data_IF_372600300871
#
_entry.id   IF_372600300871
#
_cell.length_a   1.000
_cell.length_b   1.000
_cell.length_c   1.000
_cell.angle_alpha   90.00
_cell.angle_beta   90.00
_cell.angle_gamma   90.00
#
_symmetry.space_group_name_H-M   'P 1'
#
loop_
_entity.id
_entity.type
_entity.pdbx_description
1 polymer ?
#
# COMPACT_ATOMS: atom_id res chain seq x y z
N UNK A 1 3.88 -47.15 13.94
CA UNK A 1 3.57 -47.17 13.41
C UNK A 1 3.34 -45.65 12.77
N UNK A 2 3.52 -44.55 13.85
CA UNK A 2 3.43 -43.02 13.79
C UNK A 2 4.57 -42.61 12.63
N UNK A 3 5.57 -42.91 13.25
CA UNK A 3 6.98 -42.36 12.37
C UNK A 3 7.08 -42.86 10.53
N UNK A 4 5.94 -43.33 10.21
CA UNK A 4 6.22 -43.46 8.47
C UNK A 4 5.15 -42.42 8.07
N UNK A 5 4.18 -41.97 8.67
CA UNK A 5 3.44 -41.09 7.92
C UNK A 5 3.33 -39.41 8.13
N UNK A 6 4.52 -39.08 9.11
CA UNK A 6 4.56 -37.76 9.20
C UNK A 6 5.00 -36.51 8.21
N UNK A 7 6.00 -37.31 7.11
CA UNK A 7 5.93 -36.30 5.90
C UNK A 7 4.82 -36.07 4.99
N UNK A 8 3.82 -37.30 4.53
CA UNK A 8 2.25 -36.75 4.78
C UNK A 8 1.19 -36.19 5.39
N UNK A 9 1.73 -35.81 7.05
CA UNK A 9 0.40 -34.75 7.47
C UNK A 9 1.51 -33.46 6.98
N UNK A 10 2.94 -33.57 7.01
CA UNK A 10 3.90 -32.11 6.86
C UNK A 10 3.03 -31.70 5.46
N UNK A 11 2.96 -32.58 4.34
CA UNK A 11 2.73 -32.12 2.92
C UNK A 11 1.63 -31.60 3.08
N UNK A 12 0.22 -32.51 3.84
CA UNK A 12 -0.79 -31.79 4.22
C UNK A 12 -1.17 -30.26 4.28
N UNK A 13 -0.37 -30.14 5.50
CA UNK A 13 -0.58 -28.89 5.66
C UNK A 13 0.70 -27.58 5.23
N UNK A 14 1.34 -28.04 4.40
CA UNK A 14 2.30 -27.08 4.15
C UNK A 14 1.84 -26.88 1.93
N UNK A 15 1.18 -28.28 1.80
CA UNK A 15 0.86 -27.63 0.09
C UNK A 15 -0.22 -26.87 0.26
N UNK A 16 -0.99 -26.62 1.00
CA UNK A 16 -2.69 -25.69 1.29
C UNK A 16 -2.13 -24.54 1.48
N UNK A 17 -1.27 -23.85 2.45
CA UNK A 17 -0.38 -22.90 2.69
C UNK A 17 0.32 -22.05 1.77
N UNK A 18 1.33 -22.83 0.88
CA UNK A 18 1.55 -22.82 -0.13
C UNK A 18 1.01 -21.93 -1.41
N UNK A 19 -0.08 -22.77 -1.09
CA UNK A 19 -1.32 -22.67 -1.97
C UNK A 19 -1.69 -20.83 -2.08
N UNK A 20 -2.57 -20.93 -1.04
CA UNK A 20 -2.85 -19.61 -0.60
C UNK A 20 -2.03 -18.36 -0.58
N UNK A 21 -0.36 -18.97 -0.09
CA UNK A 21 0.62 -17.87 -0.14
C UNK A 21 0.57 -17.28 -1.68
N UNK A 22 0.86 -18.84 -2.66
CA UNK A 22 0.87 -18.02 -4.09
C UNK A 22 -0.27 -18.00 -4.82
N UNK A 23 -1.52 -17.51 -4.17
CA UNK A 23 -2.94 -16.97 -4.90
C UNK A 23 -3.07 -15.52 -4.21
N UNK A 24 -2.53 -15.39 -3.26
CA UNK A 24 -2.05 -13.90 -2.43
C UNK A 24 -1.27 -13.41 -2.99
N UNK A 25 -0.51 -13.76 -4.08
CA UNK A 25 0.94 -12.77 -4.59
C UNK A 25 1.97 -13.12 -3.90
N UNK A 26 2.19 -14.29 -3.42
CA UNK A 26 3.48 -14.37 -2.18
C UNK A 26 4.65 -14.39 -3.34
N UNK A 27 4.62 -14.82 -4.73
CA UNK A 27 5.56 -15.20 -5.45
C UNK A 27 5.06 -14.05 -6.48
N UNK A 28 4.64 -13.09 -6.31
CA UNK A 28 4.82 -11.90 -7.45
C UNK A 28 5.91 -11.43 -7.74
N UNK A 29 6.43 -10.61 -8.49
CA UNK A 29 7.70 -10.17 -8.78
C UNK A 29 6.85 -8.38 -9.09
N UNK A 30 7.77 -7.74 -7.92
CA UNK A 30 7.68 -6.04 -8.20
C UNK A 30 8.34 -5.75 -9.35
N UNK A 31 8.08 -4.70 -9.68
CA UNK A 31 8.41 -4.09 -10.99
C UNK A 31 8.84 -2.72 -10.30
N UNK A 32 10.12 -2.22 -10.56
CA UNK A 32 10.88 -1.58 -10.02
C UNK A 32 11.24 -0.34 -10.75
N UNK A 33 11.34 0.50 -11.69
CA UNK A 33 11.28 1.91 -12.55
C UNK A 33 11.18 3.19 -12.21
N UNK A 34 12.03 4.06 -13.09
CA UNK A 34 12.33 5.43 -12.72
C UNK A 34 11.07 5.98 -14.04
N UNK A 35 10.63 6.69 -13.68
CA UNK A 35 9.26 7.00 -14.00
C UNK A 35 8.45 8.68 -13.63
N UNK A 36 7.86 9.61 -14.20
CA UNK A 36 6.75 10.49 -13.70
C UNK A 36 5.62 9.75 -13.25
N UNK A 37 5.33 10.63 -12.05
CA UNK A 37 4.08 10.39 -11.08
C UNK A 37 3.27 11.68 -11.01
N UNK A 38 2.21 11.41 -10.95
CA UNK A 38 0.94 12.56 -10.35
C UNK A 38 0.55 13.42 -12.15
N UNK A 39 0.20 14.15 -11.38
CA UNK A 39 -0.65 14.85 -10.26
C UNK A 39 -1.37 14.49 -9.87
N UNK A 40 -1.56 14.50 -8.24
CA UNK A 40 -2.49 13.68 -7.88
C UNK A 40 -3.94 14.62 -6.80
N UNK A 41 -4.77 14.81 -7.09
CA UNK A 41 -5.98 15.80 -5.73
C UNK A 41 -6.23 14.22 -5.32
N UNK A 42 -6.15 14.72 -3.54
CA UNK A 42 -6.67 13.48 -3.00
C UNK A 42 -7.72 14.13 -1.92
N UNK A 43 -8.17 13.37 -1.19
CA UNK A 43 -8.92 13.74 0.07
C UNK A 43 -9.05 12.89 1.53
N UNK A 44 -7.95 13.33 2.81
CA UNK A 44 -7.60 12.92 3.51
C UNK A 44 -7.88 13.43 4.78
N UNK A 45 -7.48 12.58 5.69
CA UNK A 45 -7.09 12.61 7.54
C UNK A 45 -5.74 12.44 8.07
N UNK A 46 -5.14 13.65 8.75
CA UNK A 46 -4.00 13.41 9.28
C UNK A 46 -4.02 12.33 10.02
N UNK A 47 -2.95 11.59 10.38
CA UNK A 47 -2.57 10.67 11.12
C UNK A 47 -1.06 9.91 11.73
N UNK A 48 -1.61 10.06 13.20
CA UNK A 48 -0.28 9.93 13.89
C UNK A 48 -1.10 8.84 14.72
N UNK A 49 0.32 7.96 14.85
CA UNK A 49 0.11 6.36 15.61
C UNK A 49 0.43 5.12 15.02
N UNK A 50 -0.01 4.01 15.77
CA UNK A 50 0.50 2.65 15.22
C UNK A 50 0.11 2.38 13.56
N UNK A 51 1.23 1.89 13.06
CA UNK A 51 0.77 1.32 11.97
C UNK A 51 -0.31 0.13 11.47
N UNK A 52 -1.02 -0.76 12.43
CA UNK A 52 -1.90 -1.52 12.43
C UNK A 52 -3.65 -0.63 12.83
N UNK A 53 -3.45 0.15 13.48
CA UNK A 53 -4.42 1.24 13.39
C UNK A 53 -4.62 2.23 12.47
N UNK A 54 -3.83 2.41 11.18
CA UNK A 54 -4.06 3.01 9.78
C UNK A 54 -5.47 2.81 9.66
N UNK A 55 -5.63 1.39 9.17
CA UNK A 55 -6.84 0.97 8.42
C UNK A 55 -8.47 1.70 9.29
N UNK A 56 -8.43 1.87 10.23
CA UNK A 56 -9.24 2.56 10.94
C UNK A 56 -9.90 4.08 10.07
N UNK A 57 -8.53 4.33 10.16
CA UNK A 57 -8.44 5.96 9.92
C UNK A 57 -9.03 5.77 8.12
N UNK A 58 -8.45 4.96 8.12
CA UNK A 58 -8.91 4.79 6.17
C UNK A 58 -10.46 4.59 5.76
N UNK A 59 -10.82 3.86 6.99
CA UNK A 59 -12.37 3.31 6.88
C UNK A 59 -12.69 4.96 7.16
N UNK A 60 -12.95 5.44 8.21
CA UNK A 60 -13.15 6.55 8.51
C UNK A 60 -13.52 7.73 7.14
N UNK A 61 -12.44 7.43 6.43
CA UNK A 61 -12.41 8.35 5.38
C UNK A 61 -13.18 7.81 4.05
N UNK A 62 -13.45 6.69 4.15
CA UNK A 62 -14.33 6.31 2.92
C UNK A 62 -15.74 6.51 3.40
N UNK A 63 -15.95 6.35 4.51
CA UNK A 63 -17.21 6.36 5.19
C UNK A 63 -17.58 7.82 4.49
N UNK A 64 -16.68 8.67 5.35
CA UNK A 64 -17.48 10.25 4.51
C UNK A 64 -17.70 10.47 2.99
N UNK A 65 -17.26 9.69 2.15
CA UNK A 65 -17.07 9.54 1.14
C UNK A 65 -18.98 9.07 0.43
N UNK A 66 -18.97 7.64 1.08
CA UNK A 66 -19.88 7.48 1.21
C UNK A 66 -21.17 7.85 1.05
N UNK A 67 -20.99 8.84 2.47
CA UNK A 67 -22.18 9.73 3.28
C UNK A 67 -22.12 11.31 2.21
N UNK A 68 -20.79 11.93 1.77
CA UNK A 68 -21.39 12.83 0.26
C UNK A 68 -21.81 12.43 -1.01
N UNK A 69 -21.87 10.90 -0.99
CA UNK A 69 -22.46 10.74 -2.33
C UNK A 69 -21.29 10.90 -3.48
N UNK A 70 -20.09 10.94 -3.03
CA UNK A 70 -18.73 10.69 -3.99
C UNK A 70 -17.98 9.58 -3.99
N UNK A 71 -17.41 9.37 -5.09
CA UNK A 71 -16.82 8.74 -5.56
C UNK A 71 -15.88 8.75 -4.92
N UNK A 72 -15.09 7.14 -4.04
CA UNK A 72 -13.53 7.24 -3.78
C UNK A 72 -12.99 7.05 -5.16
N UNK A 73 -11.63 7.15 -5.44
CA UNK A 73 -10.53 6.74 -6.35
C UNK A 73 -9.96 5.31 -5.50
N UNK A 74 -8.90 5.21 -5.93
CA UNK A 74 -7.61 4.23 -5.34
C UNK A 74 -7.14 5.19 -4.15
N UNK A 75 -7.34 4.11 -3.23
CA UNK A 75 -7.06 4.54 -1.33
C UNK A 75 -5.34 5.07 -1.66
N UNK A 76 -5.34 5.96 -1.09
CA UNK A 76 -3.73 7.11 -0.90
C UNK A 76 -3.06 6.71 0.17
N UNK A 77 -1.90 6.86 0.73
CA UNK A 77 -1.43 7.17 1.66
C UNK A 77 0.15 7.78 1.94
N UNK A 78 0.33 8.87 2.18
CA UNK A 78 1.09 9.15 1.92
C UNK A 78 2.17 9.59 3.58
N UNK A 79 2.93 8.74 3.54
CA UNK A 79 4.21 8.61 4.55
C UNK A 79 4.87 9.48 4.96
N UNK A 80 4.69 9.96 6.55
CA UNK A 80 5.98 10.91 6.17
C UNK A 80 7.45 10.79 7.11
N UNK A 81 6.88 9.66 8.24
CA UNK A 81 7.85 9.49 8.94
C UNK A 81 8.75 7.78 8.63
N UNK A 82 9.59 7.05 8.67
CA UNK A 82 9.81 5.90 8.45
C UNK A 82 9.60 5.53 9.97
N UNK A 83 8.60 4.36 9.36
CA UNK A 83 8.08 3.34 10.61
C UNK A 83 9.19 2.89 11.60
N UNK A 84 10.57 2.28 10.73
CA UNK A 84 11.65 2.07 11.59
C UNK A 84 11.80 2.66 12.24
N UNK A 85 12.02 3.86 12.23
CA UNK A 85 12.74 4.98 12.76
C UNK A 85 12.03 5.05 13.86
N UNK A 86 10.56 5.38 13.79
CA UNK A 86 9.50 5.71 14.37
C UNK A 86 9.23 4.83 15.52
N UNK A 87 9.54 3.88 15.84
CA UNK A 87 9.52 2.42 16.60
C UNK A 87 8.29 2.28 16.55
N UNK A 88 7.71 2.08 15.25
CA UNK A 88 6.19 1.55 14.75
C UNK A 88 5.37 2.63 15.03
N UNK A 89 4.87 3.56 15.34
CA UNK A 89 4.93 4.84 14.90
C UNK A 89 5.39 5.44 13.72
N UNK A 90 3.74 6.22 13.17
CA UNK A 90 3.90 7.05 11.63
C UNK A 90 2.96 7.81 11.75
N UNK A 91 3.51 9.24 11.04
CA UNK A 91 2.40 10.19 10.30
C UNK A 91 2.64 9.98 8.86
N UNK A 92 1.51 9.70 8.98
CA UNK A 92 0.45 10.02 7.29
C UNK A 92 -0.99 10.80 7.20
N UNK A 93 -0.76 10.95 6.33
CA UNK A 93 -2.03 11.18 5.43
C UNK A 93 -2.50 10.28 5.13
N UNK A 94 -4.08 9.66 5.23
CA UNK A 94 -4.45 8.53 4.74
C UNK A 94 -5.77 9.20 4.34
N UNK A 95 -5.96 8.60 3.24
CA UNK A 95 -6.87 9.09 2.03
C UNK A 95 -7.82 8.04 1.28
N UNK A 96 -7.92 9.04 0.12
CA UNK A 96 -8.56 8.37 -1.25
C UNK A 96 -8.40 9.64 -2.60
N UNK A 97 -7.77 9.62 -3.54
CA UNK A 97 -7.95 9.77 -4.77
C UNK A 97 -9.41 10.49 -4.98
N UNK A 98 -9.64 11.67 -5.40
CA UNK A 98 -10.31 12.87 -5.70
C UNK A 98 -10.80 13.10 -6.99
N UNK A 99 -11.64 12.74 -6.98
CA UNK A 99 -11.77 13.57 -9.09
C UNK A 99 -11.60 14.46 -9.14
N UNK A 100 -11.13 15.48 -9.89
CA UNK A 100 -10.94 16.78 -10.24
C UNK A 100 -12.21 17.82 -10.12
N UNK A 101 -13.21 17.29 -10.58
CA UNK A 101 -14.30 18.11 -10.28
C UNK A 101 -15.34 17.37 -9.47
N UNK A 102 -14.86 16.83 -8.45
CA UNK A 102 -15.37 16.05 -7.35
C UNK A 102 -15.49 17.18 -6.10
N UNK A 103 -16.66 16.87 -5.65
CA UNK A 103 -16.55 17.62 -4.30
C UNK A 103 -15.76 16.86 -3.07
N UNK A 104 -15.23 18.03 -2.43
CA UNK A 104 -14.50 17.50 -1.37
C UNK A 104 -15.28 17.07 0.05
N UNK A 105 -15.34 16.08 0.17
CA UNK A 105 -16.48 15.90 1.33
C UNK A 105 -16.69 16.25 2.63
N UNK A 106 -17.31 16.60 3.20
CA UNK A 106 -16.99 17.64 4.56
C UNK A 106 -16.12 16.65 5.74
N UNK A 107 -15.59 17.34 6.23
CA UNK A 107 -14.31 17.18 7.42
C UNK A 107 -13.84 16.18 6.80
N UNK A 108 -12.86 16.35 5.85
CA UNK A 108 -11.60 15.76 5.01
C UNK A 108 -11.10 17.17 4.84
N UNK A 109 -9.45 16.56 4.60
CA UNK A 109 -8.38 18.03 3.86
C UNK A 109 -8.55 17.66 2.75
N UNK A 110 -7.86 18.49 1.75
CA UNK A 110 -7.81 18.15 0.77
C UNK A 110 -6.14 18.03 0.23
N UNK A 111 -5.55 17.56 -0.19
CA UNK A 111 -4.18 17.39 -0.75
C UNK A 111 -4.02 17.61 -2.13
N UNK A 112 -2.55 17.83 -2.88
CA UNK A 112 -2.33 17.88 -4.18
C UNK A 112 -0.85 17.12 -3.96
N UNK A 113 -0.64 16.63 -4.91
CA UNK A 113 0.67 16.14 -5.10
C UNK A 113 0.71 16.27 -7.01
N UNK A 114 2.31 17.18 -7.51
CA UNK A 114 2.51 17.70 -8.35
C UNK A 114 2.70 16.66 -8.96
N UNK A 115 2.96 16.73 -10.59
CA UNK A 115 3.88 15.65 -11.26
C UNK A 115 5.06 16.28 -10.88
N UNK A 116 5.99 14.65 -10.24
CA UNK A 116 7.27 14.60 -10.00
C UNK A 116 8.00 13.38 -10.80
N UNK A 117 9.47 13.50 -10.61
CA UNK A 117 10.20 12.23 -11.20
C UNK A 117 10.25 11.55 -9.60
N UNK A 118 9.92 10.28 -9.91
CA UNK A 118 9.81 8.96 -8.79
C UNK A 118 10.58 8.00 -9.32
N UNK A 119 10.84 7.03 -7.81
CA UNK A 119 11.08 5.82 -7.75
C UNK A 119 9.93 5.12 -7.78
N UNK A 120 9.75 4.33 -8.40
CA UNK A 120 8.46 3.37 -8.18
C UNK A 120 8.40 1.72 -8.54
N UNK A 121 7.87 1.49 -7.31
CA UNK A 121 7.72 0.02 -7.10
C UNK A 121 6.28 -0.31 -7.47
N UNK A 122 6.06 -1.43 -8.29
CA UNK A 122 4.71 -1.61 -8.89
C UNK A 122 4.09 -3.30 -8.19
N UNK A 123 3.14 -3.52 -7.77
CA UNK A 123 2.99 -5.04 -7.64
C UNK A 123 1.94 -5.29 -7.84
N UNK A 124 1.29 -6.52 -8.09
CA UNK A 124 0.29 -6.73 -7.79
C UNK A 124 -0.04 -8.06 -6.96
N UNK A 125 -0.41 -7.94 -5.89
CA UNK A 125 -0.95 -8.94 -4.42
C UNK A 125 -1.83 -8.52 -3.19
N UNK A 126 -2.08 -9.63 -2.09
CA UNK A 126 -3.29 -9.01 -1.60
C UNK A 126 -2.08 -8.27 -0.79
N UNK A 127 -3.08 -7.39 0.05
CA UNK A 127 -2.87 -5.71 0.71
C UNK A 127 -2.03 -5.93 1.78
N UNK A 128 -2.29 -7.48 2.60
CA UNK A 128 -1.02 -7.78 3.49
C UNK A 128 0.54 -7.95 3.07
N UNK A 129 0.34 -8.57 1.65
CA UNK A 129 2.14 -8.69 1.27
C UNK A 129 2.37 -7.61 0.79
N UNK A 130 1.79 -6.71 0.05
CA UNK A 130 2.14 -6.01 -1.17
C UNK A 130 3.13 -4.48 -0.57
N UNK A 131 2.75 -3.91 0.58
CA UNK A 131 3.55 -3.31 1.78
C UNK A 131 5.30 -3.80 1.40
N UNK A 132 5.19 -4.81 1.96
CA UNK A 132 6.18 -4.91 2.62
C UNK A 132 7.14 -5.63 1.23
N UNK A 133 6.28 -6.14 0.24
CA UNK A 133 6.99 -6.57 -0.90
C UNK A 133 7.90 -5.52 -1.56
N UNK A 134 7.12 -4.13 -1.77
CA UNK A 134 7.50 -3.27 -2.86
C UNK A 134 8.43 -2.13 -1.62
N UNK A 135 8.39 -2.39 -0.92
CA UNK A 135 9.48 -1.58 0.02
C UNK A 135 10.68 -2.29 -0.14
N UNK A 136 10.45 -3.36 0.12
CA UNK A 136 11.96 -4.17 -0.15
C UNK A 136 12.98 -4.09 -1.53
N UNK A 137 11.76 -4.21 -2.19
CA UNK A 137 12.26 -4.77 -3.96
C UNK A 137 12.48 -2.45 -4.29
N UNK A 138 12.52 -2.23 -3.80
CA UNK A 138 12.80 -0.45 -3.56
C UNK A 138 13.76 -0.10 -2.52
N UNK A 139 13.78 -0.41 -1.78
CA UNK A 139 15.29 -0.35 -1.10
C UNK A 139 16.86 -0.88 -1.83
N UNK A 140 16.36 -2.53 -2.26
CA UNK A 140 17.19 -3.31 -2.69
C UNK A 140 17.85 -3.01 -4.09
N UNK A 141 16.79 -1.90 -4.41
CA UNK A 141 17.35 -0.98 -5.84
C UNK A 141 17.94 0.16 -6.22
N UNK A 142 17.62 0.85 -4.71
CA UNK A 142 18.15 2.47 -4.18
C UNK A 142 19.18 2.26 -4.00
N UNK A 143 19.88 0.65 -2.96
CA UNK A 143 21.10 0.06 -2.47
C UNK A 143 22.26 -0.08 -3.92
N UNK A 144 21.80 -0.76 -4.75
CA UNK A 144 22.08 -0.83 -5.85
C UNK A 144 22.90 0.37 -6.65
N UNK A 145 21.92 1.52 -6.26
CA UNK A 145 22.97 2.57 -6.88
C UNK A 145 23.37 3.98 -5.61
N UNK A 146 23.57 3.31 -4.58
CA UNK A 146 24.29 4.11 -3.28
C UNK A 146 23.70 4.70 -2.91
N UNK A 147 22.20 4.90 -3.08
CA UNK A 147 21.14 5.61 -2.27
C UNK A 147 19.97 4.71 -0.89
N UNK A 148 19.28 5.31 -0.48
CA UNK A 148 18.40 4.99 0.45
C UNK A 148 16.73 5.68 0.20
N UNK A 149 16.13 4.43 0.75
CA UNK A 149 14.64 5.46 1.23
C UNK A 149 14.90 6.54 1.84
N UNK A 150 13.89 7.20 1.76
CA UNK A 150 13.76 8.97 1.83
C UNK A 150 11.90 8.99 1.89
N UNK A 151 11.53 10.13 3.04
CA UNK A 151 10.41 9.84 3.22
C UNK A 151 9.99 11.50 2.61
N UNK A 152 9.01 11.95 2.42
CA UNK A 152 7.76 10.73 2.17
C UNK A 152 7.74 10.01 0.89
N UNK A 153 7.47 9.02 1.79
CA UNK A 153 6.69 8.02 0.42
C UNK A 153 5.23 8.19 -0.17
N UNK A 154 4.62 7.74 -0.92
CA UNK A 154 3.55 7.90 -1.44
C UNK A 154 2.77 6.11 -1.91
N UNK A 155 2.00 5.86 -1.04
CA UNK A 155 1.47 4.65 -1.35
C UNK A 155 0.19 4.56 -2.14
N UNK A 156 -0.17 3.93 -3.15
CA UNK A 156 -1.11 3.61 -3.50
C UNK A 156 -1.46 2.34 -3.74
N UNK A 157 -3.06 2.18 -3.93
CA UNK A 157 -3.86 0.96 -3.63
C UNK A 157 -5.04 0.84 -4.66
N UNK A 158 -5.08 -0.25 -5.53
CA UNK A 158 -6.45 -0.35 -6.22
C UNK A 158 -6.67 -2.05 -6.14
N UNK A 159 -7.62 -1.96 -5.52
CA UNK A 159 -8.35 -3.18 -5.40
C UNK A 159 -8.39 -4.29 -6.60
N UNK A 160 -8.18 -5.30 -6.64
CA UNK A 160 -8.73 -5.98 -7.92
C UNK A 160 -9.67 -6.90 -7.69
N UNK A 161 -11.18 -7.07 -8.28
CA UNK A 161 -12.27 -7.70 -7.86
C UNK A 161 -12.87 -7.54 -6.77
N UNK A 162 -14.25 -8.43 -6.47
CA UNK A 162 -14.96 -7.88 -5.33
C UNK A 162 -14.67 -8.84 -4.11
N UNK A 163 -13.41 -9.40 -4.14
CA UNK A 163 -13.56 -9.78 -2.39
C UNK A 163 -12.14 -8.89 -1.86
N UNK A 164 -11.53 -7.51 -2.64
CA UNK A 164 -10.75 -6.65 -2.01
C UNK A 164 -9.64 -7.70 -1.08
N UNK A 165 -9.07 -8.35 -1.86
CA UNK A 165 -8.46 -8.97 -1.00
C UNK A 165 -6.84 -9.20 -1.80
N UNK A 166 -6.83 -8.71 -3.32
CA UNK A 166 -5.85 -8.56 -3.89
C UNK A 166 -5.59 -7.49 -4.92
N UNK A 167 -5.01 -6.34 -5.31
CA UNK A 167 -5.44 -5.68 -5.90
C UNK A 167 -3.53 -5.00 -6.07
N UNK A 168 -3.65 -3.99 -6.39
CA UNK A 168 -2.61 -3.54 -7.44
C UNK A 168 -1.64 -2.30 -6.40
N UNK A 169 -0.96 -2.55 -5.83
CA UNK A 169 0.08 -1.54 -5.13
C UNK A 169 1.04 -1.05 -5.67
N UNK A 170 1.43 0.29 -5.37
CA UNK A 170 2.29 1.03 -6.26
C UNK A 170 2.61 1.67 -5.33
N UNK A 171 4.17 1.79 -4.97
CA UNK A 171 4.48 2.83 -3.85
C UNK A 171 6.09 3.90 -4.66
N UNK A 172 5.90 4.82 -4.73
CA UNK A 172 6.23 6.38 -5.25
C UNK A 172 7.10 6.82 -3.68
N UNK A 173 8.45 7.26 -4.45
CA UNK A 173 9.43 8.18 -3.49
C UNK A 173 10.09 9.14 -4.64
N UNK A 174 10.00 10.30 -3.90
CA UNK A 174 10.28 11.21 -4.93
C UNK A 174 12.33 11.23 -5.20
N UNK A 175 12.28 10.95 -6.36
CA UNK A 175 13.57 11.34 -6.89
C UNK A 175 14.77 12.05 -6.77
#
# INVERSE_FOLDING_TARGET
MFRKQWPAFVLAFVVPLVGVFAWWGGFARVDVSETEAGPYRYAYLDYEGDISNMRKTQRTVLQKFEVAGVEAGDTVSVILTDPRDARGKVQARLGYLLAEAAALPEGLQEGRIERRPVYRAHVQAAVLLAPSKAYQALSDHLETGGRTLVMPTIELYRPSGTAGRMGTFTLEMNR
#
